data_IF_595525176633
#
_entry.id   IF_595525176633
#
_cell.length_a   1.000
_cell.length_b   1.000
_cell.length_c   1.000
_cell.angle_alpha   90.00
_cell.angle_beta   90.00
_cell.angle_gamma   90.00
#
_symmetry.space_group_name_H-M   'P 1'
#
loop_
_entity.id
_entity.type
_entity.pdbx_description
1 polymer ?
#
# COMPACT_ATOMS: atom_id res chain seq x y z
N UNK A 1 -29.35 48.33 -55.25
CA UNK A 1 -30.69 47.48 -54.85
C UNK A 1 -30.72 46.45 -55.37
N UNK A 2 -30.35 44.93 -55.26
CA UNK A 2 -30.89 44.07 -56.36
C UNK A 2 -31.68 43.62 -56.81
N UNK A 3 -32.02 43.04 -58.37
CA UNK A 3 -32.29 41.34 -57.83
C UNK A 3 -31.47 41.31 -59.98
N UNK A 4 -30.55 40.20 -60.06
CA UNK A 4 -30.18 39.07 -60.49
C UNK A 4 -31.47 38.55 -61.60
N UNK A 5 -30.53 38.18 -62.66
CA UNK A 5 -30.86 37.29 -63.87
C UNK A 5 -30.92 35.70 -63.67
N UNK A 6 -32.01 34.96 -63.94
CA UNK A 6 -31.91 33.79 -64.20
C UNK A 6 -32.73 33.13 -64.99
N UNK A 7 -32.01 32.56 -66.45
CA UNK A 7 -32.68 31.77 -67.46
C UNK A 7 -31.10 30.87 -67.49
N UNK A 8 -31.61 29.58 -67.37
CA UNK A 8 -32.07 28.16 -68.03
C UNK A 8 -31.08 27.90 -69.25
N UNK A 9 -31.59 26.68 -68.94
CA UNK A 9 -31.37 24.95 -69.87
C UNK A 9 -30.98 23.77 -69.37
N UNK A 10 -31.75 23.03 -69.35
CA UNK A 10 -31.66 21.31 -69.45
C UNK A 10 -31.21 20.96 -70.68
N UNK A 11 -30.32 20.51 -70.99
CA UNK A 11 -30.29 18.54 -70.96
C UNK A 11 -29.02 17.96 -71.63
N UNK A 12 -28.75 17.01 -71.20
CA UNK A 12 -28.56 15.56 -72.03
C UNK A 12 -27.72 14.45 -71.46
N UNK A 13 -28.36 13.14 -71.79
CA UNK A 13 -28.02 11.77 -71.13
C UNK A 13 -26.38 11.61 -71.67
N UNK A 14 -25.62 10.28 -70.89
CA UNK A 14 -25.50 9.17 -70.93
C UNK A 14 -23.52 8.82 -71.80
N UNK A 15 -22.94 8.37 -70.88
CA UNK A 15 -22.11 7.23 -71.14
C UNK A 15 -21.69 6.57 -69.79
N UNK A 16 -22.01 5.68 -70.11
CA UNK A 16 -21.38 4.45 -69.15
C UNK A 16 -19.85 3.98 -69.81
N UNK A 17 -19.01 4.17 -69.10
CA UNK A 17 -17.47 3.12 -69.72
C UNK A 17 -17.28 2.23 -68.53
N UNK A 18 -17.50 0.85 -68.37
CA UNK A 18 -16.98 0.16 -67.82
C UNK A 18 -15.40 -0.09 -68.49
N UNK A 19 -14.50 0.33 -67.45
CA UNK A 19 -13.17 0.40 -67.18
C UNK A 19 -12.47 -0.82 -66.24
N UNK A 20 -12.68 -1.72 -66.83
CA UNK A 20 -11.90 -2.95 -65.62
C UNK A 20 -10.76 -2.36 -65.40
N UNK A 21 -9.83 -1.59 -64.80
CA UNK A 21 -8.69 -1.57 -64.37
C UNK A 21 -8.41 -2.67 -63.16
N UNK A 22 -7.51 -3.74 -63.52
CA UNK A 22 -7.55 -4.50 -62.64
C UNK A 22 -6.27 -3.82 -61.80
N UNK A 23 -6.44 -3.06 -61.14
CA UNK A 23 -5.54 -2.79 -59.88
C UNK A 23 -4.85 -3.62 -59.33
N UNK A 24 -3.93 -4.40 -59.68
CA UNK A 24 -3.05 -5.66 -59.07
C UNK A 24 -2.51 -4.94 -57.87
N UNK A 25 -3.13 -4.06 -56.44
CA UNK A 25 -2.26 -3.60 -55.55
C UNK A 25 -2.27 -4.76 -54.55
N UNK A 26 -0.72 -5.40 -55.79
CA UNK A 26 0.70 -5.81 -54.92
C UNK A 26 0.48 -5.73 -52.94
N UNK A 27 -0.36 -5.65 -52.49
CA UNK A 27 -0.13 -5.90 -50.60
C UNK A 27 1.10 -6.61 -50.78
N UNK A 28 2.12 -5.94 -50.56
CA UNK A 28 3.27 -6.70 -50.46
C UNK A 28 3.45 -5.95 -48.78
N UNK A 29 2.56 -6.99 -48.05
CA UNK A 29 2.93 -6.99 -46.88
C UNK A 29 4.25 -7.23 -46.10
N UNK A 30 4.81 -6.19 -45.49
CA UNK A 30 6.29 -6.71 -45.26
C UNK A 30 6.22 -7.50 -44.30
N UNK A 31 6.90 -8.99 -44.34
CA UNK A 31 6.86 -9.23 -43.18
C UNK A 31 6.39 -9.30 -41.60
N UNK A 32 6.01 -9.88 -41.08
CA UNK A 32 5.58 -8.70 -39.81
C UNK A 32 6.96 -9.29 -38.82
N UNK A 33 7.05 -8.50 -38.16
CA UNK A 33 8.35 -8.51 -36.91
C UNK A 33 8.32 -9.91 -36.34
N UNK A 34 9.66 -10.47 -36.09
CA UNK A 34 9.56 -11.49 -35.21
C UNK A 34 9.89 -11.02 -33.84
N UNK A 35 8.88 -11.77 -32.99
CA UNK A 35 8.74 -11.30 -31.37
C UNK A 35 10.21 -11.76 -31.20
N UNK A 36 10.92 -10.71 -30.33
CA UNK A 36 12.12 -11.07 -29.40
C UNK A 36 11.60 -10.54 -27.84
N UNK A 37 12.98 -11.04 -27.33
CA UNK A 37 12.39 -10.19 -25.28
C UNK A 37 13.39 -9.94 -25.61
N UNK A 38 12.84 -8.28 -25.55
CA UNK A 38 13.87 -7.01 -25.55
C UNK A 38 14.99 -6.58 -24.70
N UNK A 39 14.31 -6.99 -22.96
CA UNK A 39 14.70 -6.77 -21.83
C UNK A 39 14.06 -7.73 -20.82
N UNK A 40 14.71 -8.00 -19.72
CA UNK A 40 14.54 -8.93 -18.42
C UNK A 40 14.99 -7.80 -17.37
N UNK A 41 13.98 -8.38 -16.46
CA UNK A 41 14.48 -8.25 -15.06
C UNK A 41 13.80 -8.97 -14.01
N UNK A 42 14.68 -9.80 -13.23
CA UNK A 42 16.22 -9.06 -13.44
C UNK A 42 17.07 -9.05 -14.68
N UNK A 43 18.29 -8.63 -14.81
CA UNK A 43 18.90 -8.70 -15.87
C UNK A 43 20.03 -10.04 -15.86
N UNK A 44 20.01 -10.89 -16.76
CA UNK A 44 20.95 -12.30 -16.78
C UNK A 44 22.52 -11.81 -15.70
N UNK A 45 22.38 -13.21 -14.94
CA UNK A 45 23.31 -13.29 -14.23
C UNK A 45 23.32 -11.97 -13.08
N UNK A 46 22.47 -11.51 -12.91
CA UNK A 46 22.18 -9.79 -11.82
C UNK A 46 22.34 -10.79 -10.46
N UNK A 47 23.24 -10.44 -9.71
CA UNK A 47 23.48 -11.21 -8.22
C UNK A 47 22.73 -10.07 -7.16
N UNK A 48 22.38 -10.45 -5.78
CA UNK A 48 21.85 -9.44 -5.12
C UNK A 48 20.19 -8.74 -5.35
N UNK A 49 19.59 -9.74 -5.98
CA UNK A 49 18.49 -9.27 -6.07
C UNK A 49 17.40 -9.62 -4.74
N UNK A 50 16.44 -8.84 -5.11
CA UNK A 50 15.71 -8.52 -3.91
C UNK A 50 14.78 -9.57 -4.03
N UNK A 51 14.42 -10.49 -3.19
CA UNK A 51 13.69 -11.87 -2.66
C UNK A 51 11.86 -11.63 -3.03
N UNK A 52 11.69 -10.64 -3.14
CA UNK A 52 10.46 -10.44 -3.44
C UNK A 52 10.01 -9.42 -4.45
N UNK A 53 11.25 -9.89 -5.91
CA UNK A 53 11.34 -9.37 -6.85
C UNK A 53 10.83 -9.91 -8.11
N UNK A 54 9.40 -8.82 -8.37
CA UNK A 54 8.58 -9.48 -9.64
C UNK A 54 9.59 -9.54 -11.08
N UNK A 55 9.13 -10.93 -11.93
CA UNK A 55 10.30 -10.95 -12.81
C UNK A 55 9.58 -10.47 -14.42
N UNK A 56 10.52 -10.26 -14.67
CA UNK A 56 9.21 -9.58 -15.49
C UNK A 56 10.42 -9.64 -17.25
N UNK A 57 9.45 -9.48 -18.62
CA UNK A 57 10.45 -9.17 -19.64
C UNK A 57 9.30 -7.90 -20.39
N UNK A 58 10.40 -7.38 -21.51
CA UNK A 58 9.74 -6.61 -22.12
C UNK A 58 9.95 -7.22 -23.52
N UNK A 59 8.59 -7.41 -24.73
CA UNK A 59 8.81 -8.06 -25.65
C UNK A 59 9.06 -6.58 -26.84
N UNK A 60 9.49 -7.21 -28.35
CA UNK A 60 9.83 -6.43 -29.50
C UNK A 60 9.05 -5.36 -30.39
N UNK A 61 7.27 -6.79 -29.72
CA UNK A 61 6.64 -5.95 -30.50
C UNK A 61 5.36 -6.60 -29.22
N UNK A 62 3.85 -6.42 -29.83
CA UNK A 62 2.62 -6.50 -29.19
C UNK A 62 3.17 -8.15 -29.18
N UNK A 63 2.40 -8.83 -28.34
CA UNK A 63 1.83 -10.33 -28.19
C UNK A 63 0.22 -10.66 -27.82
N UNK A 64 0.28 -11.81 -28.08
CA UNK A 64 -1.20 -12.14 -27.83
C UNK A 64 -1.07 -12.50 -26.38
N UNK A 65 -2.07 -11.96 -25.39
CA UNK A 65 -1.77 -12.18 -24.34
C UNK A 65 -2.34 -13.43 -23.80
N UNK A 66 -3.09 -14.41 -24.35
CA UNK A 66 -3.68 -16.09 -24.07
C UNK A 66 -2.08 -16.66 -24.21
N UNK A 67 -1.13 -16.27 -25.16
CA UNK A 67 0.17 -17.22 -25.14
C UNK A 67 1.18 -17.24 -24.16
N UNK A 68 0.56 -15.43 -23.76
CA UNK A 68 1.66 -15.72 -22.61
C UNK A 68 0.64 -16.44 -20.83
N UNK A 69 1.39 -17.09 -20.20
CA UNK A 69 0.54 -17.67 -18.78
C UNK A 69 1.59 -18.23 -18.21
N UNK A 70 1.28 -19.47 -16.86
CA UNK A 70 2.34 -19.79 -15.88
C UNK A 70 2.92 -21.00 -16.91
N UNK A 71 2.30 -21.58 -18.02
CA UNK A 71 3.12 -22.47 -18.64
C UNK A 71 4.15 -22.11 -19.60
N UNK A 72 3.98 -20.70 -20.07
CA UNK A 72 4.96 -20.24 -21.37
C UNK A 72 5.83 -19.68 -20.11
N UNK A 73 5.43 -18.55 -19.55
CA UNK A 73 6.32 -18.00 -18.43
C UNK A 73 6.71 -18.88 -17.18
N UNK A 74 8.03 -19.46 -16.65
CA UNK A 74 7.98 -19.76 -15.72
C UNK A 74 9.31 -19.13 -14.77
N UNK A 75 9.22 -19.95 -13.39
CA UNK A 75 10.29 -19.17 -13.29
C UNK A 75 11.37 -20.55 -11.93
N UNK A 76 11.99 -21.12 -11.92
CA UNK A 76 12.85 -22.33 -11.43
C UNK A 76 13.62 -22.12 -10.57
N UNK A 77 13.82 -22.77 -9.54
CA UNK A 77 14.84 -22.96 -8.15
C UNK A 77 15.91 -24.38 -8.29
N UNK A 78 17.00 -24.74 -8.53
CA UNK A 78 18.10 -25.95 -9.22
C UNK A 78 16.48 -26.84 -9.38
N UNK A 79 15.81 -26.37 -10.99
CA UNK A 79 14.36 -27.19 -11.26
C UNK A 79 13.27 -27.56 -11.15
N UNK A 80 13.58 -27.33 -9.81
CA UNK A 80 11.44 -27.20 -8.62
C UNK A 80 11.08 -25.96 -9.45
N UNK A 81 10.16 -25.69 -9.97
CA UNK A 81 9.02 -24.65 -10.22
C UNK A 81 9.00 -24.00 -8.97
N UNK A 82 9.05 -22.65 -9.14
CA UNK A 82 8.33 -21.91 -8.14
C UNK A 82 7.38 -21.27 -9.32
N UNK A 83 5.94 -21.47 -8.00
CA UNK A 83 4.66 -21.19 -8.18
C UNK A 83 4.36 -19.57 -8.16
N UNK A 84 3.50 -19.10 -9.32
CA UNK A 84 3.39 -17.81 -9.15
C UNK A 84 2.18 -17.69 -10.05
N UNK A 85 1.96 -16.20 -10.32
CA UNK A 85 0.98 -15.48 -11.25
C UNK A 85 1.42 -14.67 -12.42
N UNK A 86 1.07 -15.35 -13.69
CA UNK A 86 1.69 -14.37 -14.72
C UNK A 86 0.36 -13.56 -15.72
N UNK A 87 1.05 -12.36 -15.73
CA UNK A 87 0.18 -11.03 -16.30
C UNK A 87 1.01 -10.43 -17.64
N UNK A 88 0.18 -9.70 -18.49
CA UNK A 88 0.61 -9.19 -19.08
C UNK A 88 0.13 -7.79 -20.16
N UNK A 89 1.31 -6.50 -19.95
CA UNK A 89 0.28 -5.60 -20.63
C UNK A 89 0.88 -4.71 -21.37
N UNK A 90 0.62 -4.03 -22.85
CA UNK A 90 1.27 -3.40 -23.30
C UNK A 90 2.20 -4.48 -24.13
N UNK A 91 3.31 -4.17 -23.85
CA UNK A 91 4.55 -5.53 -24.35
C UNK A 91 5.22 -6.00 -23.35
N UNK A 92 4.80 -5.65 -21.44
CA UNK A 92 5.83 -5.92 -20.87
C UNK A 92 4.86 -7.20 -20.04
N UNK A 93 5.60 -8.48 -19.79
CA UNK A 93 4.58 -9.75 -19.27
C UNK A 93 5.57 -9.66 -17.58
N UNK A 94 4.79 -9.79 -16.50
CA UNK A 94 5.47 -10.07 -15.18
C UNK A 94 4.92 -11.24 -14.43
N UNK A 95 5.90 -11.69 -14.08
CA UNK A 95 5.95 -13.56 -12.64
C UNK A 95 6.30 -12.66 -11.96
N UNK A 96 4.94 -12.75 -11.25
CA UNK A 96 4.80 -12.81 -9.41
C UNK A 96 4.89 -13.90 -8.59
N UNK A 97 5.83 -14.19 -7.97
CA UNK A 97 5.76 -15.68 -6.97
C UNK A 97 4.74 -15.36 -5.99
N UNK A 98 4.17 -16.68 -5.77
CA UNK A 98 3.33 -16.27 -4.40
C UNK A 98 4.42 -16.53 -2.60
N UNK A 99 5.45 -17.05 -3.27
CA UNK A 99 6.43 -16.71 -1.76
C UNK A 99 7.45 -15.98 -2.09
N UNK A 100 7.95 -15.43 -1.44
CA UNK A 100 9.19 -15.14 -1.10
C UNK A 100 10.52 -15.74 -1.08
N UNK A 101 11.01 -15.47 -2.51
CA UNK A 101 11.81 -16.23 -2.82
C UNK A 101 13.51 -16.92 -2.26
N UNK A 102 13.88 -17.84 -1.86
CA UNK A 102 14.77 -18.06 -0.77
C UNK A 102 16.00 -17.45 -1.18
N UNK A 103 17.09 -17.07 0.23
CA UNK A 103 17.49 -16.48 0.38
C UNK A 103 18.88 -17.13 -0.17
N UNK A 104 20.26 -16.03 -1.14
CA UNK A 104 21.22 -16.47 -1.52
C UNK A 104 20.83 -17.73 -3.07
N UNK A 105 19.85 -17.83 -3.40
CA UNK A 105 19.77 -18.70 -4.41
C UNK A 105 19.69 -18.35 -5.88
N UNK A 106 20.18 -19.32 -6.67
CA UNK A 106 20.15 -18.97 -8.04
C UNK A 106 18.65 -19.39 -8.53
N UNK A 107 17.72 -18.43 -9.27
CA UNK A 107 16.68 -18.92 -10.10
C UNK A 107 17.10 -18.49 -11.57
N UNK A 108 16.26 -19.73 -12.53
CA UNK A 108 16.14 -19.62 -13.68
C UNK A 108 14.99 -19.36 -14.18
N UNK A 109 14.74 -18.27 -14.99
CA UNK A 109 13.50 -17.49 -15.44
C UNK A 109 13.14 -18.39 -17.02
N UNK A 110 12.17 -18.70 -17.69
CA UNK A 110 12.08 -19.26 -18.72
C UNK A 110 10.79 -18.59 -19.76
N UNK A 111 10.82 -17.72 -20.56
CA UNK A 111 9.99 -17.68 -21.87
C UNK A 111 10.01 -18.61 -22.97
N UNK A 112 8.77 -19.45 -22.95
CA UNK A 112 9.44 -20.80 -23.94
C UNK A 112 8.46 -19.87 -25.77
N UNK A 113 8.90 -21.00 -26.26
CA UNK A 113 8.31 -20.52 -27.56
C UNK A 113 6.89 -20.69 -27.67
N UNK A 114 6.23 -21.00 -26.93
CA UNK A 114 5.30 -21.16 -26.79
C UNK A 114 4.50 -19.83 -27.27
N UNK A 115 5.09 -19.18 -26.62
CA UNK A 115 4.78 -17.16 -26.65
C UNK A 115 4.84 -16.70 -28.14
N UNK A 116 3.57 -16.12 -28.67
CA UNK A 116 3.37 -15.62 -29.85
C UNK A 116 3.07 -14.19 -29.43
N UNK A 117 3.30 -13.62 -31.36
CA UNK A 117 2.72 -12.04 -31.76
C UNK A 117 1.14 -12.36 -31.51
N UNK A 118 0.49 -11.34 -31.65
CA UNK A 118 -0.45 -10.94 -32.03
C UNK A 118 -0.82 -11.66 -33.71
N UNK A 119 0.11 -11.62 -34.32
CA UNK A 119 -0.16 -12.36 -35.85
C UNK A 119 0.10 -13.70 -35.63
N UNK A 120 0.18 -14.54 -34.26
CA UNK A 120 0.32 -15.96 -33.99
C UNK A 120 2.10 -16.53 -34.57
N UNK A 121 3.07 -14.97 -34.61
CA UNK A 121 4.20 -15.56 -35.06
C UNK A 121 5.30 -15.96 -33.17
N UNK A 122 5.64 -17.14 -33.39
CA UNK A 122 6.38 -17.49 -31.78
C UNK A 122 7.68 -16.88 -32.02
N UNK A 123 8.06 -16.71 -30.77
CA UNK A 123 9.58 -16.35 -30.57
C UNK A 123 10.42 -17.85 -30.94
N UNK A 124 11.22 -17.04 -31.40
CA UNK A 124 12.50 -18.36 -32.22
C UNK A 124 13.25 -19.50 -31.28
N UNK A 125 13.24 -19.25 -30.19
CA UNK A 125 13.72 -20.30 -29.13
C UNK A 125 13.84 -19.24 -28.20
N UNK A 126 13.58 -20.35 -26.92
CA UNK A 126 13.15 -20.35 -25.16
C UNK A 126 14.42 -19.26 -24.89
N UNK A 127 14.23 -18.06 -24.62
CA UNK A 127 14.50 -17.12 -23.45
C UNK A 127 15.03 -17.64 -22.15
N UNK A 128 16.23 -18.23 -21.66
CA UNK A 128 16.40 -18.28 -20.36
C UNK A 128 17.02 -17.48 -19.77
N UNK A 129 17.50 -16.72 -18.98
CA UNK A 129 18.16 -16.36 -17.71
C UNK A 129 17.87 -16.67 -16.41
N UNK A 130 19.50 -16.70 -15.98
CA UNK A 130 19.39 -16.61 -14.65
C UNK A 130 19.70 -15.48 -13.60
N UNK A 131 19.24 -15.52 -12.46
CA UNK A 131 19.47 -14.22 -11.50
C UNK A 131 19.74 -15.14 -10.12
N UNK A 132 20.42 -14.29 -9.10
CA UNK A 132 20.63 -14.71 -7.74
C UNK A 132 20.32 -13.58 -6.38
N UNK A 133 19.71 -14.23 -5.93
CA UNK A 133 18.52 -13.84 -4.99
C UNK A 133 20.15 -13.29 -3.66
N UNK A 134 19.70 -11.97 -3.23
CA UNK A 134 20.93 -11.71 -1.81
C UNK A 134 21.23 -12.70 -1.12
N UNK A 135 21.81 -12.70 -0.56
CA UNK A 135 22.56 -13.75 0.40
C UNK A 135 22.06 -12.72 1.89
N UNK A 136 21.79 -11.71 1.86
CA UNK A 136 20.98 -11.08 3.19
C UNK A 136 19.64 -11.77 3.17
N UNK A 137 19.08 -12.11 4.21
CA UNK A 137 17.91 -12.67 4.12
C UNK A 137 17.65 -10.95 4.50
N UNK A 138 16.47 -10.40 4.08
CA UNK A 138 16.44 -9.00 4.39
C UNK A 138 16.25 -8.68 5.49
N UNK A 139 16.86 -8.17 6.31
CA UNK A 139 16.75 -7.93 7.99
C UNK A 139 15.70 -7.54 8.08
N UNK A 140 14.53 -8.32 8.48
CA UNK A 140 13.23 -8.29 8.74
C UNK A 140 13.20 -7.22 8.80
N UNK A 141 11.89 -6.14 8.15
CA UNK A 141 11.37 -4.89 8.77
C UNK A 141 11.42 -4.61 10.08
N UNK A 142 12.87 -3.66 10.22
CA UNK A 142 12.66 -3.57 11.71
C UNK A 142 11.79 -2.73 12.42
N UNK A 143 11.19 -2.84 13.43
CA UNK A 143 10.06 -2.21 13.91
C UNK A 143 10.35 -0.91 13.99
N UNK A 144 9.48 0.03 13.90
CA UNK A 144 9.81 1.42 14.35
C UNK A 144 9.66 1.95 16.10
N UNK A 145 10.84 2.10 16.52
CA UNK A 145 11.13 2.58 17.76
C UNK A 145 10.17 3.75 17.78
N UNK A 146 9.18 3.35 19.40
CA UNK A 146 8.86 4.70 19.77
C UNK A 146 9.30 5.49 20.64
N UNK A 147 10.17 5.18 21.07
CA UNK A 147 11.17 5.53 22.68
C UNK A 147 9.65 5.93 23.30
N UNK A 148 9.72 7.09 24.29
CA UNK A 148 8.51 7.42 25.25
C UNK A 148 7.51 7.71 24.73
N UNK A 149 7.03 7.96 23.60
CA UNK A 149 6.20 7.81 23.09
C UNK A 149 5.16 6.19 23.01
N UNK A 150 6.21 5.37 23.04
CA UNK A 150 5.42 3.87 23.37
C UNK A 150 5.48 4.00 24.79
N UNK A 151 5.18 4.97 26.21
CA UNK A 151 4.50 4.56 27.16
C UNK A 151 2.75 5.11 27.53
N UNK A 152 2.63 5.63 26.19
CA UNK A 152 0.94 5.94 26.20
C UNK A 152 0.32 5.53 24.67
N UNK A 153 -0.81 5.46 25.12
CA UNK A 153 -2.18 4.17 24.22
C UNK A 153 -2.78 5.63 23.35
N UNK A 154 -2.50 6.95 24.42
CA UNK A 154 -2.66 8.25 23.67
C UNK A 154 -2.00 9.20 23.49
N UNK A 155 -0.95 9.90 22.79
CA UNK A 155 -0.10 10.97 22.48
C UNK A 155 -0.90 11.65 21.50
N UNK A 156 -1.01 13.01 22.16
CA UNK A 156 -1.82 14.19 21.24
C UNK A 156 -0.80 15.23 21.06
N UNK A 157 -0.71 16.60 19.86
CA UNK A 157 -0.65 17.89 20.82
C UNK A 157 -1.25 18.89 20.84
N UNK A 158 -2.23 18.84 20.60
CA UNK A 158 -3.44 19.97 20.26
C UNK A 158 -4.52 19.89 20.68
N UNK A 159 -5.05 18.81 20.84
CA UNK A 159 -6.40 18.10 21.81
C UNK A 159 -6.88 16.81 22.01
N UNK A 160 -7.15 16.55 23.02
CA UNK A 160 -7.85 14.60 23.17
C UNK A 160 -9.46 15.36 23.59
N UNK A 161 -10.16 15.00 22.77
CA UNK A 161 -11.23 14.76 22.88
C UNK A 161 -12.56 13.77 22.97
N UNK A 162 -12.89 13.36 23.92
CA UNK A 162 -13.85 12.34 24.12
C UNK A 162 -15.52 12.79 24.59
N UNK A 163 -16.38 12.17 23.73
CA UNK A 163 -18.17 12.14 24.39
C UNK A 163 -18.14 10.82 24.78
N UNK A 164 -18.66 11.24 26.23
CA UNK A 164 -18.35 9.85 26.70
C UNK A 164 -19.23 8.85 26.55
N UNK A 165 -19.10 7.90 27.15
CA UNK A 165 -18.18 7.09 27.73
C UNK A 165 -17.46 6.16 27.69
N UNK A 166 -16.34 6.24 26.77
CA UNK A 166 -15.00 5.29 26.22
C UNK A 166 -14.61 4.32 27.34
N UNK A 167 -13.60 3.76 27.12
CA UNK A 167 -13.02 3.00 28.15
C UNK A 167 -11.49 2.55 27.61
N UNK A 168 -10.75 3.42 28.28
CA UNK A 168 -9.29 3.60 27.99
C UNK A 168 -7.90 2.45 28.65
N UNK A 169 -7.28 1.59 28.08
CA UNK A 169 -6.95 1.07 28.90
C UNK A 169 -5.13 1.99 28.47
N UNK A 170 -4.27 2.58 29.60
CA UNK A 170 -3.25 2.86 29.10
C UNK A 170 -3.55 4.30 29.27
N UNK A 171 -2.00 4.67 29.30
CA UNK A 171 -1.84 6.38 29.13
C UNK A 171 -1.94 6.88 28.44
N UNK A 172 -2.54 8.52 28.70
CA UNK A 172 -3.16 9.86 27.98
C UNK A 172 -1.69 10.51 27.88
N UNK A 173 -1.23 11.73 27.16
CA UNK A 173 -0.30 12.53 27.00
C UNK A 173 -0.48 13.78 25.92
N UNK A 174 -0.64 14.97 26.68
CA UNK A 174 -1.21 15.74 25.73
C UNK A 174 -0.18 16.93 25.86
N UNK A 175 0.81 16.96 24.59
CA UNK A 175 1.64 18.02 24.98
C UNK A 175 2.27 19.00 23.17
N UNK A 176 2.07 20.08 23.33
CA UNK A 176 2.46 21.45 23.95
C UNK A 176 1.10 21.76 24.54
N UNK A 177 0.10 21.47 24.65
CA UNK A 177 -1.11 21.93 24.90
C UNK A 177 -1.52 21.58 26.24
N UNK A 178 -2.12 22.54 27.06
CA UNK A 178 -2.28 22.32 28.44
C UNK A 178 -3.40 21.46 28.83
N UNK A 179 -3.48 21.05 30.02
CA UNK A 179 -4.73 19.87 30.33
C UNK A 179 -6.23 20.29 29.94
N UNK A 180 -6.25 21.57 29.94
CA UNK A 180 -7.82 22.17 29.63
C UNK A 180 -7.95 21.96 28.24
N UNK A 181 -7.09 21.54 27.57
CA UNK A 181 -7.68 20.97 25.95
C UNK A 181 -7.71 19.37 25.75
N UNK A 182 -7.65 18.58 27.00
CA UNK A 182 -8.18 17.11 27.32
C UNK A 182 -9.36 17.49 27.72
N UNK A 183 -10.91 17.37 27.08
CA UNK A 183 -12.28 17.33 27.32
C UNK A 183 -13.25 16.05 27.36
N UNK A 184 -13.94 16.48 27.92
CA UNK A 184 -14.73 15.62 28.40
C UNK A 184 -14.31 14.05 29.06
N UNK A 185 -13.17 14.25 29.94
CA UNK A 185 -12.86 13.11 30.65
C UNK A 185 -12.92 13.26 32.43
N UNK A 186 -13.61 14.72 32.76
CA UNK A 186 -14.23 14.97 34.10
C UNK A 186 -13.23 14.33 34.70
N UNK A 187 -11.90 14.90 34.65
CA UNK A 187 -10.23 14.52 35.31
C UNK A 187 -10.22 15.19 36.73
N UNK A 188 -9.74 14.56 37.39
CA UNK A 188 -9.65 14.22 38.93
C UNK A 188 -7.97 14.97 38.93
N UNK A 189 -7.43 15.68 39.71
CA UNK A 189 -6.26 16.38 39.69
C UNK A 189 -5.95 15.57 40.64
N UNK A 190 -3.83 15.16 40.63
CA UNK A 190 -2.93 14.75 41.45
C UNK A 190 -1.23 15.52 41.46
N UNK A 191 -0.76 14.93 42.21
CA UNK A 191 0.65 15.40 41.98
C UNK A 191 1.33 15.36 40.73
N UNK A 192 1.20 15.85 39.46
CA UNK A 192 2.19 15.43 37.99
C UNK A 192 1.12 14.51 37.47
N UNK A 193 0.09 14.44 37.51
CA UNK A 193 -0.35 14.09 36.70
C UNK A 193 -2.08 13.79 36.85
N UNK A 194 -3.26 13.71 36.28
CA UNK A 194 -4.71 13.00 36.79
C UNK A 194 -5.08 12.45 36.24
N UNK A 195 -6.04 11.63 36.72
CA UNK A 195 -7.15 10.40 36.69
C UNK A 195 -8.57 10.24 36.00
N UNK A 196 -9.06 10.05 35.16
CA UNK A 196 -10.93 9.84 34.99
C UNK A 196 -11.40 8.48 35.02
N UNK A 197 -12.63 8.26 34.96
CA UNK A 197 -13.01 7.01 35.28
C UNK A 197 -13.39 6.02 34.14
N UNK A 198 -12.96 6.43 33.25
CA UNK A 198 -13.07 6.30 31.50
C UNK A 198 -11.12 5.79 31.60
N UNK A 199 -10.63 6.08 32.41
CA UNK A 199 -9.19 5.60 31.85
C UNK A 199 -8.49 4.73 33.08
N UNK A 200 -8.25 3.68 32.65
CA UNK A 200 -7.26 2.61 33.36
C UNK A 200 -6.11 3.15 32.94
N UNK A 201 -5.34 3.77 34.03
CA UNK A 201 -4.10 4.77 33.43
C UNK A 201 -4.26 6.25 34.32
N UNK A 202 -3.32 6.59 33.37
CA UNK A 202 -2.63 8.56 34.38
C UNK A 202 -3.24 9.16 32.89
N UNK A 203 -3.50 10.21 33.29
CA UNK A 203 -3.52 10.96 31.91
C UNK A 203 -2.52 12.31 32.33
N UNK A 204 -1.62 12.75 31.15
CA UNK A 204 -1.02 13.97 31.60
C UNK A 204 -0.68 14.86 30.48
N UNK A 205 -0.44 16.40 31.08
CA UNK A 205 -0.57 17.41 30.08
C UNK A 205 0.77 17.97 30.53
N UNK A 206 0.97 18.99 29.53
CA UNK A 206 2.81 20.12 29.62
C UNK A 206 2.32 20.94 30.70
N UNK A 207 1.16 21.58 31.20
CA UNK A 207 1.07 22.49 32.06
C UNK A 207 1.32 22.02 33.84
N UNK A 208 1.57 20.11 33.92
CA UNK A 208 1.37 19.70 34.98
C UNK A 208 2.96 19.90 35.63
N UNK A 209 3.06 19.71 37.18
CA UNK A 209 4.18 19.52 37.53
C UNK A 209 5.46 18.72 36.78
N UNK A 210 6.64 19.37 37.00
CA UNK A 210 7.54 18.60 36.69
C UNK A 210 8.17 17.30 37.47
N UNK A 211 8.28 15.94 36.61
CA UNK A 211 9.27 15.54 35.45
C UNK A 211 8.23 15.71 34.29
N UNK A 212 6.57 15.76 34.93
CA UNK A 212 5.69 15.65 33.67
C UNK A 212 5.64 16.21 32.02
N UNK A 213 5.94 17.37 32.37
CA UNK A 213 5.98 18.24 31.40
C UNK A 213 7.30 17.97 30.62
N UNK A 214 8.36 17.91 31.12
CA UNK A 214 9.41 17.81 30.37
C UNK A 214 9.66 16.08 29.56
N UNK A 215 9.28 15.05 30.25
CA UNK A 215 8.58 14.12 30.01
C UNK A 215 7.90 13.37 28.50
N UNK A 216 6.92 14.51 28.84
CA UNK A 216 5.93 14.98 27.46
C UNK A 216 6.74 15.53 26.04
N UNK A 217 7.50 16.77 26.41
CA UNK A 217 8.27 17.23 25.18
C UNK A 217 9.29 16.00 25.03
N UNK A 218 9.98 15.05 25.65
CA UNK A 218 10.24 13.93 25.25
C UNK A 218 9.44 12.67 23.96
N UNK A 219 8.75 12.63 24.55
CA UNK A 219 7.56 11.65 24.14
C UNK A 219 7.13 11.89 23.07
N UNK A 220 6.76 13.44 22.99
CA UNK A 220 6.11 14.08 21.13
C UNK A 220 7.50 14.20 20.72
N UNK A 221 8.43 14.58 21.04
CA UNK A 221 9.96 14.54 19.93
C UNK A 221 9.79 12.96 19.69
N UNK A 222 10.34 11.68 20.70
CA UNK A 222 9.77 10.36 20.36
C UNK A 222 8.58 10.27 19.06
N UNK A 223 7.74 10.64 19.34
CA UNK A 223 6.61 10.55 18.30
C UNK A 223 7.15 11.06 17.12
N UNK A 224 7.61 12.18 16.64
CA UNK A 224 7.83 12.98 15.75
C UNK A 224 8.69 12.08 15.12
N UNK A 225 9.89 11.52 16.03
CA UNK A 225 11.22 10.59 15.21
C UNK A 225 10.42 9.39 14.78
N UNK A 226 9.48 8.91 15.21
CA UNK A 226 8.80 7.58 15.10
C UNK A 226 8.26 7.67 13.82
N UNK A 227 7.25 8.47 13.75
CA UNK A 227 6.76 9.29 12.63
C UNK A 227 7.58 9.30 11.37
N UNK A 228 9.16 10.18 11.23
CA UNK A 228 9.60 10.22 10.60
C UNK A 228 10.52 9.16 10.06
N UNK A 229 10.62 8.11 10.87
CA UNK A 229 11.40 7.21 10.65
C UNK A 229 10.07 6.13 9.88
N UNK A 230 9.31 5.75 10.48
CA UNK A 230 8.48 5.11 9.16
C UNK A 230 7.83 5.53 7.76
N UNK A 231 7.89 6.87 7.97
CA UNK A 231 7.76 7.37 6.51
C UNK A 231 8.72 7.59 5.68
N UNK A 232 9.95 7.36 5.88
CA UNK A 232 11.62 7.80 5.58
C UNK A 232 12.06 5.75 5.08
N UNK A 233 11.23 4.96 5.69
CA UNK A 233 11.65 3.57 5.22
C UNK A 233 11.82 3.63 3.47
N UNK A 234 12.74 2.97 3.27
CA UNK A 234 13.31 2.81 1.61
C UNK A 234 12.91 1.58 1.45
N UNK A 235 12.43 1.24 -0.05
CA UNK A 235 12.23 -0.08 -0.71
C UNK A 235 10.74 -0.55 -0.49
N UNK A 236 10.14 -0.32 -0.33
CA UNK A 236 8.42 -0.67 -1.03
C UNK A 236 7.95 -2.40 -1.12
N UNK A 237 7.97 -3.38 -0.31
CA UNK A 237 8.07 -4.60 -0.80
C UNK A 237 6.05 -4.11 -1.85
N UNK A 238 5.25 -3.71 -1.69
CA UNK A 238 4.29 -3.27 -1.90
C UNK A 238 3.78 -1.74 -2.15
N UNK A 239 3.75 -1.22 -3.25
CA UNK A 239 3.63 0.13 -4.13
C UNK A 239 1.98 0.33 -4.31
N UNK A 240 1.39 1.14 -4.07
CA UNK A 240 -0.17 1.10 -4.70
C UNK A 240 -1.02 0.17 -4.91
N UNK A 241 -0.98 -0.72 -3.87
CA UNK A 241 -2.31 -2.12 -3.23
C UNK A 241 -2.91 -1.42 -3.37
N UNK A 242 -3.48 -2.29 -4.50
CA UNK A 242 -5.12 -2.06 -4.28
C UNK A 242 -5.65 -0.76 -4.72
N UNK A 243 -4.53 0.43 -5.25
CA UNK A 243 -4.93 1.97 -5.76
C UNK A 243 -5.30 2.88 -4.24
N UNK A 244 -5.07 2.01 -3.20
CA UNK A 244 -5.84 2.89 -1.89
C UNK A 244 -6.90 2.15 -1.29
N UNK A 245 -7.32 1.86 -1.99
CA UNK A 245 -8.44 0.63 -1.69
C UNK A 245 -7.76 -0.85 -1.39
N UNK A 246 -7.61 -1.04 0.30
CA UNK A 246 -7.54 -2.46 0.55
C UNK A 246 -8.50 -3.11 1.28
N UNK A 247 -9.49 -3.02 1.40
CA UNK A 247 -10.88 -3.54 1.28
C UNK A 247 -10.91 -5.21 0.78
N UNK A 248 -11.22 -6.44 1.62
CA UNK A 248 -11.27 -7.71 1.56
C UNK A 248 -9.38 -8.55 1.40
N UNK A 249 -8.33 -7.56 1.43
CA UNK A 249 -6.96 -8.14 1.44
C UNK A 249 -6.43 -8.47 2.85
N UNK A 250 -5.88 -9.62 2.55
CA UNK A 250 -4.41 -9.80 3.14
C UNK A 250 -3.35 -9.42 3.05
N UNK A 251 -3.01 -9.15 3.79
CA UNK A 251 -0.91 -8.47 3.94
C UNK A 251 -0.18 -9.01 4.64
N UNK A 252 0.48 -9.39 4.25
CA UNK A 252 1.48 -10.18 4.57
C UNK A 252 2.96 -9.32 5.22
N UNK A 253 3.76 -9.58 6.20
CA UNK A 253 4.39 -9.10 6.35
C UNK A 253 5.19 -8.25 5.66
N UNK A 254 5.59 -7.03 5.47
CA UNK A 254 6.26 -5.86 4.83
C UNK A 254 6.44 -4.56 5.00
N UNK A 255 6.77 -3.57 4.01
CA UNK A 255 6.36 -2.39 3.75
C UNK A 255 6.01 -2.16 2.84
N UNK A 256 4.97 -1.31 2.93
CA UNK A 256 3.68 -0.70 1.88
C UNK A 256 3.86 1.04 2.01
N UNK A 257 3.46 0.95 0.50
CA UNK A 257 3.60 2.51 0.26
C UNK A 257 2.08 2.90 -0.68
N UNK A 258 1.74 3.99 -0.24
CA UNK A 258 0.65 5.00 -1.43
C UNK A 258 0.68 6.42 -0.95
N UNK A 259 0.98 6.67 -2.33
CA UNK A 259 1.13 8.31 -2.54
C UNK A 259 0.19 9.11 -2.36
N UNK A 260 -1.52 8.18 -2.39
CA UNK A 260 -2.24 8.63 -2.00
C UNK A 260 -3.16 8.22 -1.15
N UNK A 261 -3.87 8.70 -0.64
CA UNK A 261 -5.12 8.07 0.47
C UNK A 261 -5.49 6.59 0.47
N UNK A 262 -5.39 5.90 1.56
CA UNK A 262 -5.98 4.73 1.99
C UNK A 262 -7.42 4.71 2.46
N UNK A 263 -8.56 3.62 1.88
CA UNK A 263 -9.00 3.27 2.48
C UNK A 263 -9.87 1.82 2.70
N UNK A 264 -10.50 1.48 3.70
CA UNK A 264 -10.58 0.50 4.27
C UNK A 264 -12.43 0.09 4.07
N UNK A 265 -12.96 -0.37 2.96
CA UNK A 265 -14.26 -0.20 3.06
C UNK A 265 -15.00 -1.86 3.51
N UNK A 266 -14.07 -2.76 3.97
CA UNK A 266 -14.49 -4.11 3.98
C UNK A 266 -13.27 -4.77 4.83
N UNK A 267 -13.62 -5.56 5.61
CA UNK A 267 -12.75 -6.11 6.51
C UNK A 267 -11.27 -6.86 5.72
N UNK A 268 -10.08 -6.45 6.52
CA UNK A 268 -8.95 -6.94 6.13
C UNK A 268 -8.08 -7.38 7.01
N UNK A 269 -7.67 -8.97 6.64
CA UNK A 269 -6.37 -9.92 7.44
C UNK A 269 -4.98 -9.02 7.47
N UNK A 270 -4.48 -8.83 8.44
CA UNK A 270 -2.83 -8.78 8.37
C UNK A 270 -2.26 -10.39 9.14
N UNK A 271 -1.69 -10.94 7.97
CA UNK A 271 -1.06 -12.12 8.34
C UNK A 271 0.36 -12.83 8.30
N UNK A 272 0.85 -12.91 9.31
CA UNK A 272 2.29 -13.02 9.70
C UNK A 272 2.67 -13.96 11.13
N UNK A 273 3.90 -13.97 11.56
CA UNK A 273 4.38 -14.68 12.78
C UNK A 273 4.21 -13.86 13.85
N UNK A 274 4.43 -13.85 15.03
CA UNK A 274 4.46 -12.91 16.11
C UNK A 274 6.06 -11.93 16.36
N UNK A 275 7.07 -12.00 15.62
CA UNK A 275 7.93 -11.45 14.92
C UNK A 275 8.09 -10.53 13.59
N UNK A 276 6.95 -10.55 12.90
CA UNK A 276 6.83 -10.11 11.68
C UNK A 276 6.55 -8.65 12.18
N UNK A 277 6.79 -7.71 10.69
CA UNK A 277 6.57 -6.37 11.18
C UNK A 277 5.66 -5.87 10.05
N UNK A 278 5.09 -4.91 9.85
CA UNK A 278 4.40 -4.22 8.82
C UNK A 278 3.91 -2.73 8.92
N UNK A 279 4.66 -2.27 8.08
CA UNK A 279 4.87 -0.73 8.07
C UNK A 279 3.76 0.05 6.74
N UNK A 280 3.27 0.58 7.00
CA UNK A 280 2.44 1.30 5.71
C UNK A 280 2.66 3.15 5.48
N UNK A 281 3.01 2.93 4.74
CA UNK A 281 3.29 4.61 4.50
C UNK A 281 2.29 5.18 3.95
N UNK A 282 1.40 6.11 4.04
CA UNK A 282 0.05 6.72 3.33
C UNK A 282 0.24 7.99 3.35
N UNK A 283 0.35 9.08 2.32
CA UNK A 283 0.62 10.46 1.85
C UNK A 283 -0.65 10.89 1.98
N UNK A 284 -1.61 10.43 1.91
CA UNK A 284 -2.74 10.87 2.08
C UNK A 284 -3.64 10.66 3.84
N UNK A 285 -4.97 10.00 3.57
CA UNK A 285 -5.76 9.84 4.66
C UNK A 285 -5.85 8.60 4.94
N UNK A 286 -5.88 8.07 6.21
CA UNK A 286 -6.37 6.88 6.28
C UNK A 286 -8.32 6.72 6.50
N UNK A 287 -8.71 6.39 5.82
CA UNK A 287 -10.44 6.23 6.19
C UNK A 287 -10.64 4.37 6.26
N UNK A 288 -11.54 4.61 7.47
CA UNK A 288 -12.06 2.89 7.42
C UNK A 288 -13.34 3.13 7.72
N UNK A 289 -13.72 2.38 6.89
CA UNK A 289 -15.51 2.24 7.10
C UNK A 289 -16.34 1.38 8.74
N UNK A 290 -17.37 2.06 8.64
CA UNK A 290 -18.12 1.86 10.26
C UNK A 290 -18.27 0.09 9.92
N UNK A 291 -18.11 -0.76 11.22
CA UNK A 291 -18.29 -1.46 11.00
C UNK A 291 -17.16 -2.90 10.58
N UNK A 292 -16.15 -2.38 9.64
CA UNK A 292 -15.31 -2.97 9.38
C UNK A 292 -14.22 -3.59 10.36
N UNK A 293 -13.40 -4.72 10.44
CA UNK A 293 -12.38 -4.89 10.85
C UNK A 293 -11.38 -5.29 10.65
N UNK A 294 -10.52 -5.24 11.31
CA UNK A 294 -8.63 -5.59 11.24
C UNK A 294 -8.71 -6.46 11.61
N UNK A 295 -8.20 -7.93 10.70
CA UNK A 295 -8.20 -9.27 11.68
C UNK A 295 -6.93 -9.22 11.69
N UNK A 296 -6.35 -9.71 12.71
CA UNK A 296 -4.63 -10.46 12.86
C UNK A 296 -4.94 -12.05 12.59
N UNK A 297 -3.47 -12.46 11.73
CA UNK A 297 -3.83 -14.17 11.78
C UNK A 297 -2.29 -14.29 12.06
N UNK A 298 -2.19 -15.82 12.04
CA UNK A 298 -0.60 -16.42 12.41
C UNK A 298 0.37 -16.10 13.11
N UNK A 299 -0.35 -15.32 14.28
CA UNK A 299 0.41 -14.43 15.45
C UNK A 299 0.79 -12.93 15.27
N UNK A 300 0.58 -12.73 13.95
CA UNK A 300 0.31 -10.98 13.89
C UNK A 300 0.35 -10.15 14.88
N UNK A 301 1.26 -8.97 15.61
CA UNK A 301 0.88 -8.67 16.72
C UNK A 301 0.75 -6.83 16.58
N UNK A 302 -0.17 -6.70 17.33
CA UNK A 302 -0.53 -5.08 17.11
C UNK A 302 0.99 -4.33 17.35
N UNK A 303 1.70 -4.68 18.49
CA UNK A 303 2.82 -4.14 18.57
C UNK A 303 3.76 -3.59 17.39
N UNK A 304 3.70 -4.80 16.32
CA UNK A 304 4.76 -4.65 14.89
C UNK A 304 4.20 -4.11 14.03
N UNK A 305 2.90 -3.74 13.97
CA UNK A 305 2.18 -3.15 12.99
C UNK A 305 2.06 -1.45 13.15
N UNK A 306 2.74 -0.62 12.07
CA UNK A 306 2.63 0.33 12.51
C UNK A 306 2.39 1.59 10.65
N UNK A 307 1.38 2.26 11.38
CA UNK A 307 0.53 3.22 10.26
C UNK A 307 1.16 4.35 10.39
N UNK A 308 1.96 4.70 9.13
CA UNK A 308 2.07 6.39 8.96
C UNK A 308 1.33 6.74 8.31
N UNK A 309 0.62 7.72 8.32
CA UNK A 309 -0.23 8.47 7.66
C UNK A 309 -0.09 10.27 7.86
N UNK A 310 0.15 10.53 7.04
CA UNK A 310 0.43 12.09 6.24
C UNK A 310 -0.73 13.12 6.10
N UNK A 311 -2.01 12.60 5.90
CA UNK A 311 -3.37 13.13 6.36
C UNK A 311 -3.58 12.96 7.66
N UNK A 312 -4.97 12.80 7.60
CA UNK A 312 -5.95 12.36 9.05
C UNK A 312 -6.42 10.57 8.56
N UNK A 313 -6.62 10.01 10.03
CA UNK A 313 -6.74 8.86 10.25
C UNK A 313 -8.07 8.59 10.96
N UNK A 314 -9.36 8.30 9.99
CA UNK A 314 -10.61 8.34 10.42
C UNK A 314 -11.18 7.03 10.94
N UNK A 315 -11.93 6.26 11.89
CA UNK A 315 -12.15 5.05 11.90
C UNK A 315 -13.49 5.31 12.22
N UNK A 316 -14.39 4.27 11.17
CA UNK A 316 -15.97 4.62 11.62
C UNK A 316 -16.56 3.45 12.51
N UNK A 317 -18.16 4.33 12.52
CA UNK A 317 -18.76 3.49 13.80
C UNK A 317 -18.70 1.84 13.82
N UNK A 318 -18.68 1.66 14.58
CA UNK A 318 -18.70 0.29 15.67
C UNK A 318 -17.50 -0.57 14.55
N UNK A 319 -16.77 0.30 14.21
CA UNK A 319 -15.23 -0.53 13.47
C UNK A 319 -14.10 -0.99 14.43
N UNK A 320 -13.02 -1.98 14.12
CA UNK A 320 -12.08 -2.41 15.12
C UNK A 320 -11.17 -2.20 14.54
N UNK A 321 -9.90 -1.47 14.87
CA UNK A 321 -8.56 -1.01 14.43
C UNK A 321 -7.59 -1.88 15.01
N UNK A 322 -6.49 -2.13 14.21
CA UNK A 322 -5.05 -2.85 15.08
C UNK A 322 -3.51 -2.41 14.50
N UNK A 323 -2.86 -1.53 15.73
CA UNK A 323 -1.59 -1.08 15.70
C UNK A 323 -1.37 0.07 16.03
N UNK A 324 0.09 0.62 15.17
CA UNK A 324 0.11 1.85 16.50
C UNK A 324 -0.05 2.81 14.92
N UNK A 325 -0.32 3.64 15.33
CA UNK A 325 -0.83 5.06 14.36
C UNK A 325 -0.19 6.17 14.65
N UNK A 326 0.77 6.65 13.71
CA UNK A 326 1.63 7.66 13.49
C UNK A 326 0.79 8.52 12.44
N UNK A 327 0.50 9.54 13.25
CA UNK A 327 -0.46 10.13 12.07
C UNK A 327 0.22 11.76 12.09
N UNK A 328 0.45 12.56 11.41
CA UNK A 328 0.69 14.05 11.38
C UNK A 328 -0.03 14.80 11.20
N UNK A 329 -1.51 14.56 11.52
CA UNK A 329 -2.92 15.09 11.47
C UNK A 329 -3.31 14.78 12.65
N UNK A 330 -4.64 14.42 12.76
CA UNK A 330 -5.97 14.04 13.73
C UNK A 330 -6.16 12.66 13.52
N UNK A 331 -6.47 11.80 14.30
CA UNK A 331 -6.93 10.42 14.98
C UNK A 331 -8.22 10.84 15.27
N UNK A 332 -9.69 10.22 14.44
CA UNK A 332 -10.76 10.47 14.92
C UNK A 332 -11.35 8.66 14.64
N UNK A 333 -12.06 8.47 15.93
CA UNK A 333 -12.51 7.01 16.33
C UNK A 333 -14.08 7.58 16.54
N UNK A 334 -14.61 7.04 15.51
CA UNK A 334 -16.48 7.09 15.81
C UNK A 334 -16.75 6.47 16.54
N UNK A 335 -18.43 6.77 16.80
CA UNK A 335 -19.07 6.01 18.11
C UNK A 335 -18.94 5.02 17.97
N UNK A 336 -18.29 3.94 19.07
CA UNK A 336 -18.44 3.26 18.88
C UNK A 336 -17.31 2.14 18.74
N UNK A 337 -16.86 2.57 17.74
CA UNK A 337 -15.58 2.33 17.28
C UNK A 337 -14.78 1.44 18.40
N UNK A 338 -13.40 0.50 17.74
CA UNK A 338 -12.31 -0.29 18.81
C UNK A 338 -10.94 -0.13 18.55
N UNK A 339 -10.34 -0.17 19.56
CA UNK A 339 -9.01 -0.11 19.14
C UNK A 339 -8.31 -0.73 19.73
N UNK A 340 -7.10 -1.76 19.54
CA UNK A 340 -5.71 -2.42 20.17
C UNK A 340 -4.84 -1.27 19.22
N UNK A 341 -3.54 -1.04 20.02
CA UNK A 341 -2.74 -0.12 19.08
C UNK A 341 -2.14 1.15 20.43
N UNK A 342 -1.97 1.73 19.56
CA UNK A 342 -1.33 3.32 20.21
C UNK A 342 -1.96 4.20 19.30
N UNK A 343 -2.66 5.26 19.45
CA UNK A 343 -3.06 6.47 18.57
C UNK A 343 -1.95 8.14 19.00
N UNK A 344 -1.04 7.96 17.89
CA UNK A 344 0.09 9.05 17.91
C UNK A 344 -0.47 9.87 17.31
N UNK A 345 -0.91 11.08 17.39
CA UNK A 345 -1.10 12.01 16.44
C UNK A 345 -0.42 13.45 16.91
N UNK A 346 0.33 14.27 16.33
CA UNK A 346 0.69 15.54 15.77
C UNK A 346 -0.31 17.06 15.82
N UNK A 347 -1.50 16.53 16.29
CA UNK A 347 -2.75 17.11 16.22
C UNK A 347 -3.54 16.72 17.46
N UNK A 348 -4.51 16.37 16.87
CA UNK A 348 -5.54 16.09 17.63
C UNK A 348 -6.15 14.15 17.86
N UNK A 349 -7.03 13.68 19.05
CA UNK A 349 -7.56 12.28 19.10
C UNK A 349 -8.75 12.92 19.46
N UNK A 350 -9.60 12.43 19.20
CA UNK A 350 -11.25 12.75 18.79
C UNK A 350 -11.67 11.54 19.21
N UNK A 351 -12.49 11.22 20.27
CA UNK A 351 -13.37 9.87 20.54
C UNK A 351 -14.77 10.28 21.03
N UNK A 352 -15.37 9.17 21.03
CA UNK A 352 -16.89 9.39 21.05
C UNK A 352 -17.35 7.77 20.88
N UNK A 353 -17.47 7.37 22.71
CA UNK A 353 -18.04 6.14 22.91
C UNK A 353 -16.58 4.98 22.71
N UNK A 354 -15.41 5.07 22.53
CA UNK A 354 -14.58 4.15 22.36
C UNK A 354 -14.11 3.13 23.05
N UNK A 355 -13.60 1.70 22.63
CA UNK A 355 -12.88 1.31 23.55
C UNK A 355 -11.11 1.38 22.76
N UNK A 356 -10.16 1.73 23.84
CA UNK A 356 -8.63 1.83 23.37
C UNK A 356 -7.61 1.26 24.32
N UNK A 357 -7.24 0.16 24.22
CA UNK A 357 -6.48 -0.28 24.83
C UNK A 357 -4.59 -0.78 24.04
N UNK A 358 -4.40 -0.55 25.20
CA UNK A 358 -2.78 -0.85 24.80
C UNK A 358 -2.15 -2.10 24.51
N UNK A 359 -1.36 -2.30 23.31
CA UNK A 359 -0.72 -3.50 23.15
C UNK A 359 0.28 -4.12 24.34
N UNK A 360 0.42 -5.42 24.48
CA UNK A 360 1.38 -5.77 24.86
C UNK A 360 2.85 -5.74 24.74
#
# INVERSE_FOLDING_TARGET
>A
MKIKNLLSASAIAMVVLFTSCSDDENTQSSPAPVPTVALTSPLTSDTNVARNKVVSVNFSVQMDASSINTTTFTLKQAGTPVLGTVSYSGTTAKFVPITVLAANTLYTATVTTGVKSAEGIAIRANKQWDFTTTATVAAGLKAVSLGSAGNYVILAKTTITNVPTSVITGDLGLSPAATSYITGFSLTDFTGYAKAAQVTGKVFAADMVSPTSTNLTTAVENMITAYNDAAGRPSPNFLELGTGNIGGKTLTPGLYKWTSAVTVPSNITISGSADDVWIFQISGDLAMSAATRVILQGGAKASNIFWQVAGQATFGSTSHFEGIILSKTGVTFRTGASFYGRALAQTAVILDGNTVVQPQ
#
